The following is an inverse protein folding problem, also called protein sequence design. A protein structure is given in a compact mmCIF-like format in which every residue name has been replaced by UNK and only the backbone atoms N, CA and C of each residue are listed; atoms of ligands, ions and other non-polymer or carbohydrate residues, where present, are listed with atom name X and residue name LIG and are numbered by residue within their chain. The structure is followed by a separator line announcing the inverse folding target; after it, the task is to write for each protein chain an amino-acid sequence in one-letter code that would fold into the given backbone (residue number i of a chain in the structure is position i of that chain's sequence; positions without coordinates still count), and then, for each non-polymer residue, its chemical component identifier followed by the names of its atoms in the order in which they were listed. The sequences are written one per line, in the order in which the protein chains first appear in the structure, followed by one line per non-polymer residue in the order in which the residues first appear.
data_IF_004631852104
#
_entry.id   IF_004631852104
#
_cell.length_a   1.000
_cell.length_b   1.000
_cell.length_c   1.000
_cell.angle_alpha   90.00
_cell.angle_beta   90.00
_cell.angle_gamma   90.00
#
_symmetry.space_group_name_H-M   'P 1'
#
loop_
_entity.id
_entity.type
_entity.pdbx_description
1 polymer ?
#
# COMPACT_ATOMS: atom_id res chain seq x y z
N UNK A 1 -7.38 9.18 -7.54
CA UNK A 1 -7.09 7.79 -6.44
C UNK A 1 -6.49 6.30 -7.31
N UNK A 2 -6.48 6.05 -7.99
CA UNK A 2 -5.84 5.39 -9.40
C UNK A 2 -4.34 5.56 -9.38
N UNK A 3 -4.77 6.92 -10.05
CA UNK A 3 -2.91 6.82 -9.82
C UNK A 3 -2.05 7.03 -9.26
N UNK A 4 -2.79 6.91 -7.88
CA UNK A 4 -1.85 6.87 -6.49
C UNK A 4 -1.42 5.41 -6.19
N UNK A 5 -2.95 4.88 -6.51
CA UNK A 5 -2.66 2.65 -6.41
C UNK A 5 -2.07 2.63 -7.21
N UNK A 6 -1.62 2.59 -8.48
CA UNK A 6 -0.47 2.56 -9.80
C UNK A 6 0.72 3.25 -9.52
N UNK A 7 1.13 3.96 -9.02
CA UNK A 7 2.37 4.60 -8.33
C UNK A 7 2.33 3.73 -7.07
N UNK A 8 1.88 3.97 -6.31
CA UNK A 8 2.44 2.82 -4.78
C UNK A 8 2.66 1.42 -5.47
N UNK A 9 1.98 0.62 -6.48
CA UNK A 9 2.29 -0.69 -6.97
C UNK A 9 3.33 -0.53 -7.51
N UNK A 10 3.88 0.46 -9.06
CA UNK A 10 5.37 0.48 -9.33
C UNK A 10 6.40 1.05 -8.54
N UNK A 11 5.89 1.53 -7.81
CA UNK A 11 7.01 1.88 -6.57
C UNK A 11 6.79 1.53 -5.07
N UNK A 12 7.40 -0.10 -5.20
CA UNK A 12 7.05 -0.89 -3.25
C UNK A 12 7.92 -0.25 -2.55
N UNK A 13 9.04 0.63 -3.26
CA UNK A 13 10.03 1.26 -1.79
C UNK A 13 9.79 2.36 -0.89
N UNK A 14 8.31 2.89 -1.63
CA UNK A 14 7.43 4.02 -1.14
C UNK A 14 6.83 3.42 -0.16
N UNK A 15 5.83 2.65 -0.13
CA UNK A 15 5.49 1.48 0.85
C UNK A 15 6.10 1.79 2.35
N UNK A 16 7.51 0.81 2.09
CA UNK A 16 8.55 0.39 2.51
C UNK A 16 8.83 1.75 3.91
N UNK A 17 9.36 2.70 3.34
CA UNK A 17 9.19 4.58 3.31
C UNK A 17 7.78 4.82 4.54
N UNK A 18 6.61 4.52 3.96
CA UNK A 18 5.86 4.31 4.18
C UNK A 18 5.68 4.30 5.67
N UNK A 19 5.92 2.53 6.05
CA UNK A 19 6.07 1.66 6.99
C UNK A 19 7.11 2.47 7.84
N UNK A 20 7.87 2.82 7.45
CA UNK A 20 9.25 3.40 8.51
C UNK A 20 9.25 4.59 9.14
N UNK A 21 7.89 5.42 8.85
CA UNK A 21 7.67 6.46 8.64
C UNK A 21 8.37 7.74 8.43
N UNK A 22 9.31 7.50 7.19
CA UNK A 22 10.15 8.36 6.73
C UNK A 22 9.33 9.70 5.37
N UNK A 23 8.39 8.97 5.36
CA UNK A 23 7.43 10.00 4.13
C UNK A 23 5.76 9.73 4.48
N UNK A 24 5.38 10.04 4.03
CA UNK A 24 3.63 10.15 4.44
C UNK A 24 2.62 10.78 2.70
N UNK A 25 1.79 10.39 2.73
CA UNK A 25 1.10 10.54 1.75
C UNK A 25 0.35 12.18 2.09
N UNK A 26 0.34 13.02 1.28
CA UNK A 26 -0.27 14.13 0.92
C UNK A 26 -1.81 13.76 1.02
N UNK A 27 -2.91 14.67 1.85
CA UNK A 27 -4.37 14.57 1.83
C UNK A 27 -4.77 13.44 1.81
N UNK A 28 -3.90 12.60 2.74
CA UNK A 28 -4.87 11.15 3.53
C UNK A 28 -4.60 11.63 5.14
N UNK A 29 -5.29 11.39 5.93
CA UNK A 29 -5.27 11.25 7.02
C UNK A 29 -4.69 9.74 7.44
N UNK A 30 -4.07 9.66 9.04
CA UNK A 30 -3.11 8.85 9.74
C UNK A 30 -4.18 7.17 9.60
N UNK A 31 -4.80 7.17 9.38
CA UNK A 31 -6.17 5.99 9.34
C UNK A 31 -5.85 5.67 8.09
N UNK A 32 -6.05 6.36 7.22
CA UNK A 32 -6.35 5.94 5.87
C UNK A 32 -4.92 5.28 5.56
N UNK A 33 -3.59 6.28 5.65
CA UNK A 33 -2.56 5.92 5.21
C UNK A 33 -2.14 4.24 6.09
N UNK A 34 -2.50 4.11 7.33
CA UNK A 34 -2.34 2.77 8.27
C UNK A 34 -2.89 2.09 7.30
N UNK A 35 -4.75 2.19 6.63
CA UNK A 35 -5.43 0.91 6.04
C UNK A 35 -4.40 1.00 4.76
N UNK A 36 -4.01 1.68 4.00
CA UNK A 36 -3.21 1.49 2.71
C UNK A 36 -2.04 0.95 3.15
N UNK A 37 -0.97 0.79 3.93
CA UNK A 37 0.61 0.04 4.78
C UNK A 37 -0.53 -1.18 4.67
N UNK A 38 -1.31 -1.64 5.57
CA UNK A 38 -2.13 -2.92 5.76
C UNK A 38 -2.30 -3.67 4.50
N UNK A 39 -2.95 -3.11 3.53
CA UNK A 39 -3.33 -3.96 2.25
C UNK A 39 -2.16 -4.60 1.57
N UNK A 40 -0.85 -2.97 1.31
CA UNK A 40 0.08 -3.95 0.58
C UNK A 40 1.07 -4.82 1.46
N UNK A 41 1.06 -4.81 2.75
CA UNK A 41 1.50 -5.71 3.61
C UNK A 41 1.45 -7.57 3.54
N UNK A 42 -0.02 -7.54 3.14
CA UNK A 42 -0.70 -8.72 2.91
C UNK A 42 -0.75 -9.34 1.46
N UNK A 43 0.04 -9.99 1.90
CA UNK A 43 0.42 -10.89 0.30
C UNK A 43 -1.29 -11.43 0.02
N UNK A 44 -1.39 -11.20 -1.69
CA UNK A 44 -2.74 -11.62 -1.67
C UNK A 44 -2.26 -12.94 -2.73
N UNK A 45 -2.84 -13.90 -1.23
CA UNK A 45 -2.52 -14.85 -2.17
C UNK A 45 -3.41 -15.84 -2.44
N UNK A 46 -3.37 -16.38 -4.02
CA UNK A 46 -4.59 -16.58 -4.65
C UNK A 46 -5.50 -18.07 -3.82
N UNK A 47 -6.68 -17.58 -3.27
CA UNK A 47 -7.37 -18.82 -2.88
C UNK A 47 -7.35 -19.43 -3.70
N UNK A 48 -6.73 -21.57 -3.84
CA UNK A 48 -6.82 -22.03 -5.09
C UNK A 48 -8.09 -23.01 -5.26
N UNK A 49 -9.22 -22.05 -5.89
CA UNK A 49 -10.39 -22.19 -6.00
C UNK A 49 -10.14 -22.27 -7.82
N UNK A 50 -9.21 -22.02 -8.01
CA UNK A 50 -9.42 -22.32 -9.76
C UNK A 50 -8.04 -22.88 -9.82
N UNK A 51 -8.13 -24.49 -10.10
CA UNK A 51 -7.08 -25.67 -10.25
C UNK A 51 -6.73 -25.60 -12.00
#
# INVERSE_FOLDING_TARGET
MQEMIRFLMENPEVIEKLKSGTVSLVGLDELEVQAIIKVFSQSVTPLGYWK
#
